data_IF_500022849244
#
_entry.id   IF_500022849244
#
_cell.length_a   1.000
_cell.length_b   1.000
_cell.length_c   1.000
_cell.angle_alpha   90.00
_cell.angle_beta   90.00
_cell.angle_gamma   90.00
#
_symmetry.space_group_name_H-M   'P 1'
#
loop_
_entity.id
_entity.type
_entity.pdbx_description
1 polymer ?
#
# COMPACT_ATOMS: atom_id res chain seq x y z
N UNK A 1 -9.72 -21.96 -22.32
CA UNK A 1 -8.93 -23.04 -20.69
C UNK A 1 -7.32 -23.25 -21.62
N UNK A 2 -6.13 -22.26 -21.63
CA UNK A 2 -5.55 -22.78 -22.05
C UNK A 2 -3.98 -23.19 -21.42
N UNK A 3 -4.41 -23.15 -19.64
CA UNK A 3 -3.34 -23.46 -18.62
C UNK A 3 -3.66 -24.40 -17.52
N UNK A 4 -5.12 -24.79 -17.70
CA UNK A 4 -5.74 -25.86 -16.91
C UNK A 4 -5.43 -25.59 -15.53
N UNK A 5 -5.51 -24.02 -15.17
CA UNK A 5 -5.69 -23.50 -14.00
C UNK A 5 -6.87 -23.52 -13.30
N UNK A 6 -7.28 -24.98 -12.67
CA UNK A 6 -8.46 -25.81 -11.89
C UNK A 6 -8.93 -25.00 -10.48
N UNK A 7 -7.89 -24.56 -10.20
CA UNK A 7 -8.13 -24.57 -8.89
C UNK A 7 -7.47 -23.09 -8.56
N UNK A 8 -8.67 -22.33 -8.08
CA UNK A 8 -8.67 -20.75 -7.72
C UNK A 8 -8.25 -20.83 -6.38
N UNK A 9 -8.13 -21.83 -5.27
CA UNK A 9 -7.42 -21.62 -4.29
C UNK A 9 -6.35 -20.86 -4.02
N UNK A 10 -5.03 -21.17 -5.09
CA UNK A 10 -3.84 -20.70 -4.81
C UNK A 10 -3.16 -19.57 -5.81
N UNK A 11 -4.33 -19.10 -6.58
CA UNK A 11 -3.78 -17.75 -7.24
C UNK A 11 -3.72 -16.61 -6.16
N UNK A 12 -3.29 -15.69 -6.17
CA UNK A 12 -2.81 -14.49 -5.81
C UNK A 12 -2.18 -13.47 -6.32
N UNK A 13 -2.81 -12.25 -6.89
CA UNK A 13 -2.63 -11.14 -7.14
C UNK A 13 -1.93 -9.87 -6.30
N UNK A 14 -0.84 -10.07 -6.66
CA UNK A 14 -0.11 -8.72 -6.28
C UNK A 14 0.47 -7.38 -7.19
N UNK A 15 0.09 -6.06 -6.50
CA UNK A 15 -0.08 -5.04 -6.83
C UNK A 15 0.88 -4.02 -6.72
N UNK A 16 1.66 -2.99 -6.86
CA UNK A 16 2.11 -2.28 -6.25
C UNK A 16 1.24 -0.55 -6.76
N UNK A 17 0.59 0.08 -5.47
CA UNK A 17 0.04 1.82 -5.67
C UNK A 17 0.60 2.64 -4.52
N UNK A 18 0.69 3.80 -5.59
CA UNK A 18 1.23 4.92 -4.87
C UNK A 18 0.14 5.75 -4.59
N UNK A 19 -0.24 6.08 -3.62
CA UNK A 19 -0.65 6.95 -2.99
C UNK A 19 -0.15 8.65 -2.48
N UNK A 20 -0.97 9.45 -3.16
CA UNK A 20 0.17 10.71 -2.94
C UNK A 20 -0.52 11.76 -1.66
N UNK A 21 -0.01 12.08 -0.39
CA UNK A 21 -0.47 12.53 0.73
C UNK A 21 -0.61 14.07 0.16
N UNK A 22 -1.77 14.55 0.41
CA UNK A 22 -1.87 16.20 0.63
C UNK A 22 -2.46 16.78 -1.33
N UNK A 23 -3.25 15.25 -1.51
CA UNK A 23 -3.31 15.26 -3.29
C UNK A 23 -5.24 15.65 -3.14
N UNK A 24 -5.86 16.63 -3.14
CA UNK A 24 -7.58 16.52 -3.10
C UNK A 24 -7.96 16.08 -4.32
N UNK A 25 -9.15 15.30 -3.99
CA UNK A 25 -9.98 14.96 -5.44
C UNK A 25 -10.32 16.10 -5.44
N UNK A 26 -10.44 16.54 -6.70
CA UNK A 26 -11.37 17.37 -7.51
C UNK A 26 -12.61 17.85 -6.97
N UNK A 27 -12.91 19.37 -6.36
CA UNK A 27 -13.80 19.84 -5.08
C UNK A 27 -14.96 20.52 -6.39
N UNK A 28 -16.49 19.88 -6.05
CA UNK A 28 -17.35 21.06 -6.79
C UNK A 28 -17.73 22.12 -5.80
N UNK A 29 -17.46 23.33 -6.04
CA UNK A 29 -17.84 24.43 -5.26
C UNK A 29 -18.82 25.57 -5.97
N UNK A 30 -20.16 25.90 -4.92
CA UNK A 30 -20.93 27.12 -5.61
C UNK A 30 -20.63 28.06 -5.18
N UNK A 31 -20.79 29.07 -5.71
CA UNK A 31 -19.97 30.17 -6.15
C UNK A 31 -21.12 31.66 -6.51
N UNK A 32 -20.65 32.32 -6.03
CA UNK A 32 -21.78 33.58 -6.81
C UNK A 32 -21.73 34.08 -7.80
N UNK A 33 -22.17 34.30 -9.07
CA UNK A 33 -22.35 34.92 -10.06
C UNK A 33 -21.38 35.98 -10.50
N UNK A 34 -20.70 36.62 -9.16
CA UNK A 34 -19.81 38.20 -9.62
C UNK A 34 -18.11 37.12 -8.80
N UNK A 35 -17.98 35.92 -8.89
CA UNK A 35 -16.78 35.88 -8.20
C UNK A 35 -16.02 35.48 -9.29
N UNK A 36 -14.96 35.74 -9.48
CA UNK A 36 -13.68 35.66 -10.93
C UNK A 36 -13.27 34.57 -11.11
N UNK A 37 -12.76 34.46 -9.38
CA UNK A 37 -11.60 33.46 -8.84
C UNK A 37 -11.62 32.63 -7.53
N UNK A 38 -11.40 31.51 -7.46
CA UNK A 38 -11.25 30.67 -6.39
C UNK A 38 -9.94 29.97 -6.14
N UNK A 39 -9.45 29.91 -4.54
CA UNK A 39 -8.19 29.29 -4.36
C UNK A 39 -8.67 28.27 -3.30
N UNK A 40 -7.95 26.70 -3.91
CA UNK A 40 -8.32 26.01 -2.72
C UNK A 40 -6.32 25.93 -1.94
N UNK A 41 -6.21 26.20 -0.47
CA UNK A 41 -4.96 25.67 -0.29
C UNK A 41 -4.54 24.14 -0.67
N UNK A 42 -3.89 23.95 -1.18
CA UNK A 42 -3.04 22.70 -1.34
C UNK A 42 -1.67 22.45 -0.64
N UNK A 43 -1.94 21.16 -0.30
CA UNK A 43 -0.39 21.18 0.56
C UNK A 43 0.82 20.88 -0.34
N UNK A 44 2.35 22.16 0.22
CA UNK A 44 3.12 21.91 -1.07
C UNK A 44 3.69 20.46 -0.82
N UNK A 45 3.67 19.33 0.51
CA UNK A 45 4.23 18.47 0.49
C UNK A 45 3.33 17.30 -0.09
N UNK A 46 3.59 17.05 -1.22
CA UNK A 46 3.58 16.00 -2.27
C UNK A 46 3.77 14.35 -2.11
N UNK A 47 4.43 14.07 -0.95
CA UNK A 47 5.29 12.98 -0.69
C UNK A 47 3.79 12.18 -0.63
N UNK A 48 4.53 10.64 -1.14
CA UNK A 48 3.91 9.44 -2.03
C UNK A 48 4.76 8.68 -0.66
N UNK A 49 3.53 7.95 -0.38
CA UNK A 49 3.53 6.38 -0.07
C UNK A 49 3.34 5.16 -0.97
N UNK A 50 4.22 4.02 -1.03
CA UNK A 50 3.63 3.35 -1.94
C UNK A 50 3.38 1.83 -0.84
N UNK A 51 2.21 0.93 -1.52
CA UNK A 51 2.00 0.04 -0.99
C UNK A 51 1.55 -1.37 -1.72
N UNK A 52 2.23 -1.99 -1.46
CA UNK A 52 2.44 -3.50 -2.06
C UNK A 52 1.13 -4.66 -1.36
N UNK A 53 0.09 -5.24 -2.18
CA UNK A 53 -0.99 -5.41 -1.77
C UNK A 53 -1.20 -6.42 -2.09
N UNK A 54 -1.80 -7.94 -2.00
CA UNK A 54 -2.11 -9.12 -2.33
C UNK A 54 -3.44 -9.90 -2.34
N UNK A 55 -4.15 -9.99 -2.97
CA UNK A 55 -5.46 -10.32 -2.91
C UNK A 55 -5.56 -12.06 -3.64
N UNK A 56 -6.46 -12.71 -2.75
CA UNK A 56 -6.68 -14.25 -3.57
C UNK A 56 -7.92 -14.35 -4.00
N UNK A 57 -8.09 -14.94 -4.95
CA UNK A 57 -8.87 -15.66 -5.72
C UNK A 57 -10.20 -16.36 -4.72
N UNK A 58 -9.97 -16.91 -3.89
CA UNK A 58 -10.89 -17.83 -2.56
C UNK A 58 -11.34 -17.07 -1.90
N UNK A 59 -12.05 -15.98 -1.81
CA UNK A 59 -12.64 -15.13 -1.05
C UNK A 59 -12.27 -14.50 0.24
N UNK A 60 -10.88 -15.11 0.63
CA UNK A 60 -10.31 -14.99 1.94
C UNK A 60 -9.97 -13.50 2.23
N UNK A 61 -9.53 -12.62 3.43
CA UNK A 61 -9.59 -11.39 3.96
C UNK A 61 -8.08 -11.14 3.14
N UNK A 62 -7.58 -10.16 2.14
CA UNK A 62 -6.85 -9.60 1.74
C UNK A 62 -5.31 -10.17 3.27
N UNK A 63 -4.09 -10.21 2.43
CA UNK A 63 -2.95 -10.35 3.34
C UNK A 63 -2.99 -8.89 3.61
N UNK A 64 -1.93 -9.03 4.67
CA UNK A 64 -1.31 -7.54 5.63
C UNK A 64 -0.65 -6.63 4.59
N UNK A 65 -1.05 -5.49 3.89
CA UNK A 65 0.15 -5.01 3.32
C UNK A 65 1.38 -4.76 3.81
N UNK A 66 2.64 -4.84 2.14
CA UNK A 66 3.49 -3.70 2.92
C UNK A 66 3.57 -2.35 2.12
N UNK A 67 3.98 -1.34 3.58
CA UNK A 67 3.67 0.19 3.30
C UNK A 67 5.45 0.12 2.95
N UNK A 68 5.42 1.25 1.97
CA UNK A 68 7.26 1.63 2.07
C UNK A 68 6.72 2.97 2.53
N UNK A 69 7.27 3.89 2.85
CA UNK A 69 7.70 5.36 3.52
C UNK A 69 8.82 5.83 2.70
N UNK A 70 8.68 6.88 2.00
CA UNK A 70 9.63 7.88 1.17
C UNK A 70 10.35 8.00 2.57
N UNK A 71 11.78 8.01 2.89
CA UNK A 71 12.53 8.67 4.23
C UNK A 71 13.58 7.38 4.14
N UNK A 72 15.13 8.07 5.16
CA UNK A 72 15.31 7.47 5.77
C UNK A 72 15.10 6.15 7.13
N UNK A 73 14.71 7.25 7.94
CA UNK A 73 14.07 6.95 9.21
C UNK A 73 12.31 7.37 9.53
N UNK A 74 11.86 6.06 10.06
CA UNK A 74 10.73 6.66 10.32
C UNK A 74 10.75 6.46 11.80
N UNK A 75 9.49 7.71 12.37
CA UNK A 75 9.79 7.59 13.85
C UNK A 75 8.31 6.88 14.81
N UNK A 76 8.77 6.17 15.11
CA UNK A 76 7.71 5.09 16.10
C UNK A 76 6.65 5.74 16.43
N UNK A 77 6.36 6.90 17.19
CA UNK A 77 4.99 7.66 16.70
C UNK A 77 4.41 8.40 16.64
N UNK A 78 5.04 8.15 14.64
CA UNK A 78 4.36 8.54 13.85
C UNK A 78 3.54 7.13 13.36
N UNK A 79 3.48 6.07 13.66
CA UNK A 79 3.06 5.02 13.36
C UNK A 79 1.97 4.76 14.45
N UNK A 80 0.56 5.21 13.92
CA UNK A 80 -0.67 5.14 14.53
C UNK A 80 -1.12 3.45 14.72
N UNK A 81 -1.84 3.81 15.90
CA UNK A 81 -2.67 2.92 16.40
C UNK A 81 -3.37 1.95 16.12
N UNK A 82 -4.06 2.24 14.15
CA UNK A 82 -5.08 1.91 13.74
C UNK A 82 -4.28 0.78 13.09
N UNK A 83 -2.92 0.80 12.92
CA UNK A 83 -2.57 -0.78 12.51
C UNK A 83 -2.61 -1.89 13.41
N UNK A 84 -2.82 -3.04 12.60
CA UNK A 84 -3.50 -3.98 13.22
C UNK A 84 -1.77 -5.10 13.94
N UNK A 85 -0.66 -4.67 13.51
CA UNK A 85 0.52 -4.75 13.30
C UNK A 85 0.92 -6.38 13.03
N UNK A 86 0.10 -6.17 11.93
CA UNK A 86 0.66 -7.56 11.10
C UNK A 86 1.20 -6.91 9.75
N UNK A 87 0.67 -5.62 9.21
CA UNK A 87 1.62 -5.36 8.42
C UNK A 87 2.99 -5.09 8.39
N UNK A 88 3.76 -4.47 7.24
CA UNK A 88 5.33 -4.50 7.49
C UNK A 88 5.50 -2.82 7.02
N UNK A 89 6.27 -2.14 7.79
CA UNK A 89 6.59 -0.62 7.33
C UNK A 89 7.98 -0.69 7.30
N UNK A 90 7.81 -0.71 5.50
CA UNK A 90 9.42 -0.22 4.71
C UNK A 90 10.39 0.93 4.60
N UNK A 91 11.39 1.39 5.09
CA UNK A 91 11.45 2.73 4.63
C UNK A 91 12.70 2.52 3.39
N UNK A 92 12.45 3.59 2.27
CA UNK A 92 13.06 3.97 1.19
C UNK A 92 13.44 5.36 0.56
N UNK A 93 14.81 5.65 0.67
CA UNK A 93 15.05 6.93 0.33
C UNK A 93 14.28 7.42 -0.68
N UNK A 94 14.06 6.95 -1.69
CA UNK A 94 13.62 6.84 -3.19
C UNK A 94 11.77 6.13 -2.77
N UNK A 95 11.33 6.01 -2.34
CA UNK A 95 9.78 5.89 -1.78
C UNK A 95 9.62 4.49 -2.89
N UNK A 96 10.44 3.80 -3.03
CA UNK A 96 10.11 2.85 -4.16
C UNK A 96 10.89 1.71 -3.92
N UNK A 97 10.35 0.53 -4.34
CA UNK A 97 10.77 -0.81 -3.98
C UNK A 97 12.37 -1.20 -4.59
N UNK A 98 13.23 -1.98 -3.58
CA UNK A 98 14.40 -2.14 -4.24
C UNK A 98 14.23 -3.58 -3.89
N UNK A 99 15.77 -4.81 -4.03
CA UNK A 99 15.68 -5.62 -3.62
C UNK A 99 15.32 -6.30 -2.05
N UNK A 100 16.03 -5.85 -1.06
CA UNK A 100 15.95 -5.98 0.13
C UNK A 100 14.59 -6.03 0.38
N UNK A 101 13.87 -4.93 -0.06
CA UNK A 101 12.22 -4.61 0.15
C UNK A 101 11.39 -5.65 -0.44
N UNK A 102 12.11 -6.59 -1.98
CA UNK A 102 11.28 -7.11 -2.11
C UNK A 102 11.64 -8.40 -1.93
N UNK A 103 12.75 -9.13 -0.92
CA UNK A 103 12.65 -10.19 0.06
C UNK A 103 12.13 -10.10 1.33
N UNK A 104 12.10 -8.70 1.93
CA UNK A 104 11.18 -8.82 2.84
C UNK A 104 9.76 -8.81 2.65
N UNK A 105 9.05 -8.31 1.10
CA UNK A 105 8.20 -8.67 0.71
C UNK A 105 7.61 -10.11 1.03
N UNK A 106 8.58 -10.65 0.12
CA UNK A 106 8.31 -12.31 -0.01
C UNK A 106 8.08 -12.88 1.12
N UNK A 107 9.38 -13.05 2.19
CA UNK A 107 9.05 -13.50 3.41
C UNK A 107 8.04 -13.34 4.25
N UNK A 108 7.41 -11.73 4.35
CA UNK A 108 6.32 -11.77 4.37
C UNK A 108 4.74 -12.16 3.80
N UNK A 109 4.94 -12.55 2.58
CA UNK A 109 3.96 -12.91 1.59
C UNK A 109 3.92 -14.88 1.99
N UNK A 110 5.39 -15.02 2.07
CA UNK A 110 5.11 -16.94 2.94
C UNK A 110 4.59 -17.17 3.73
N UNK A 111 4.85 -16.09 5.03
CA UNK A 111 4.32 -16.01 6.29
C UNK A 111 2.70 -16.05 6.77
N UNK A 112 2.37 -15.08 5.68
CA UNK A 112 0.94 -14.98 5.74
C UNK A 112 0.37 -16.09 4.82
N UNK A 113 0.68 -16.41 3.54
CA UNK A 113 -0.53 -17.89 3.00
C UNK A 113 -0.03 -19.07 3.67
N UNK A 114 0.71 -19.00 5.10
CA UNK A 114 1.06 -20.49 5.57
C UNK A 114 2.39 -21.54 4.97
N UNK A 115 2.71 -21.26 3.77
CA UNK A 115 3.64 -21.75 3.19
C UNK A 115 5.27 -21.85 3.96
N UNK A 116 5.15 -21.66 4.71
CA UNK A 116 6.68 -21.21 5.86
C UNK A 116 6.67 -22.98 6.35
N UNK A 117 7.86 -22.94 6.62
CA UNK A 117 8.44 -24.58 7.09
C UNK A 117 8.14 -24.75 8.52
N UNK A 118 7.61 -23.39 9.27
CA UNK A 118 6.95 -23.81 10.21
C UNK A 118 5.40 -24.59 10.24
N UNK A 119 5.33 -25.85 9.92
CA UNK A 119 4.21 -26.57 10.39
C UNK A 119 5.10 -27.98 11.51
N UNK A 120 4.48 -28.03 12.28
CA UNK A 120 4.46 -29.21 13.52
C UNK A 120 4.22 -30.50 12.38
#
# INVERSE_FOLDING_TARGET
MKYNICYAKYIYNMHESGVRIGCPIGEIVIVLTGVKELYSASSENHRSVTIIEVICTDGRLPLPPLIICLGEKIIDNWVYNNLTGTEVIAISPTGYKNENIALSWLDHFIKHIGAGLEKP
#
